data_IF_701874400073
#
_entry.id   IF_701874400073
#
_cell.length_a   1.000
_cell.length_b   1.000
_cell.length_c   1.000
_cell.angle_alpha   90.00
_cell.angle_beta   90.00
_cell.angle_gamma   90.00
#
_symmetry.space_group_name_H-M   'P 1'
#
loop_
_entity.id
_entity.type
_entity.pdbx_description
1 polymer ?
#
# COMPACT_ATOMS: atom_id res chain seq x y z
N UNK A 1 -33.04 -27.34 3.69
CA UNK A 1 -32.12 -27.63 2.82
C UNK A 1 -31.02 -28.42 3.18
N UNK A 2 -30.90 -29.23 3.28
CA UNK A 2 -29.39 -30.98 3.63
C UNK A 2 -28.41 -30.37 2.81
N UNK A 3 -27.51 -29.19 2.72
CA UNK A 3 -26.42 -29.32 1.63
C UNK A 3 -25.57 -30.79 1.53
N UNK A 4 -25.64 -31.50 0.63
CA UNK A 4 -25.19 -32.72 0.06
C UNK A 4 -23.35 -32.61 0.57
N UNK A 5 -22.70 -33.28 1.23
CA UNK A 5 -21.16 -33.04 1.30
C UNK A 5 -20.83 -33.23 0.38
N UNK A 6 -21.00 -34.21 -0.70
CA UNK A 6 -20.51 -34.04 -2.37
C UNK A 6 -20.32 -32.70 -2.71
N UNK A 7 -21.32 -31.51 -2.81
CA UNK A 7 -21.36 -30.30 -3.15
C UNK A 7 -20.34 -29.39 -2.60
N UNK A 8 -19.96 -29.59 -1.28
CA UNK A 8 -19.03 -28.67 -0.72
C UNK A 8 -17.53 -28.66 -1.72
N UNK A 9 -17.09 -30.18 -1.46
CA UNK A 9 -15.93 -30.74 -2.32
C UNK A 9 -15.49 -30.17 -3.94
N UNK A 10 -16.97 -30.00 -4.45
CA UNK A 10 -17.27 -29.40 -5.99
C UNK A 10 -16.89 -28.34 -6.05
N UNK A 11 -17.87 -27.34 -4.84
CA UNK A 11 -17.44 -26.05 -5.12
C UNK A 11 -16.28 -25.63 -4.92
N UNK A 12 -15.30 -26.50 -3.66
CA UNK A 12 -14.40 -25.85 -3.60
C UNK A 12 -13.12 -26.39 -4.21
N UNK A 13 -13.20 -27.08 -5.12
CA UNK A 13 -12.30 -27.70 -6.48
C UNK A 13 -12.27 -26.48 -7.67
N UNK A 14 -13.63 -25.84 -7.86
CA UNK A 14 -13.59 -25.30 -8.37
C UNK A 14 -13.55 -23.93 -8.31
N UNK A 15 -13.72 -22.98 -6.99
CA UNK A 15 -13.23 -21.93 -6.64
C UNK A 15 -11.49 -22.13 -6.53
N UNK A 16 -11.03 -22.88 -5.59
CA UNK A 16 -9.65 -23.06 -6.28
C UNK A 16 -8.86 -23.14 -7.43
N UNK A 17 -9.46 -23.80 -8.79
CA UNK A 17 -9.39 -24.01 -9.79
C UNK A 17 -9.50 -22.58 -10.43
N UNK A 18 -10.81 -21.72 -10.26
CA UNK A 18 -10.91 -20.34 -10.91
C UNK A 18 -9.57 -19.31 -10.13
N UNK A 19 -9.55 -19.59 -8.63
CA UNK A 19 -8.37 -18.25 -7.67
C UNK A 19 -7.17 -18.64 -8.49
N UNK A 20 -6.73 -19.74 -8.80
CA UNK A 20 -5.48 -20.56 -9.65
C UNK A 20 -5.36 -19.70 -10.82
N UNK A 21 -6.35 -19.85 -11.43
CA UNK A 21 -6.56 -19.15 -13.03
C UNK A 21 -6.47 -17.67 -12.66
N UNK A 22 -6.69 -16.88 -11.66
CA UNK A 22 -6.15 -15.87 -11.48
C UNK A 22 -5.26 -15.22 -11.28
N UNK A 23 -3.89 -15.74 -11.43
CA UNK A 23 -2.84 -15.96 -10.87
C UNK A 23 -2.83 -14.99 -9.52
N UNK A 24 -2.77 -15.72 -8.43
CA UNK A 24 -3.14 -14.48 -7.51
C UNK A 24 -1.87 -14.24 -6.97
N UNK A 25 -0.86 -15.25 -7.44
CA UNK A 25 0.53 -14.62 -6.42
C UNK A 25 1.33 -14.13 -7.45
N UNK A 26 1.15 -13.89 -8.48
CA UNK A 26 1.66 -12.59 -9.29
C UNK A 26 0.90 -11.49 -9.10
N UNK A 27 -0.80 -11.22 -9.02
CA UNK A 27 -1.17 -10.19 -8.97
C UNK A 27 -0.69 -9.82 -7.55
N UNK A 28 -0.31 -10.70 -6.04
CA UNK A 28 -0.10 -9.88 -4.82
C UNK A 28 1.30 -9.45 -5.10
N UNK A 29 2.39 -10.47 -5.42
CA UNK A 29 3.71 -9.77 -5.61
C UNK A 29 3.59 -8.29 -6.56
N UNK A 30 2.76 -8.09 -7.36
CA UNK A 30 2.73 -7.05 -8.63
C UNK A 30 2.31 -5.64 -7.17
N UNK A 31 0.89 -5.63 -6.62
CA UNK A 31 0.71 -4.55 -5.76
C UNK A 31 1.89 -4.77 -4.44
N UNK A 32 2.58 -5.85 -3.76
CA UNK A 32 3.69 -5.76 -2.86
C UNK A 32 4.77 -4.81 -3.46
N UNK A 33 5.27 -4.87 -4.65
CA UNK A 33 6.04 -3.98 -5.41
C UNK A 33 5.59 -2.75 -5.45
N UNK A 34 4.72 -2.08 -6.01
CA UNK A 34 4.30 -1.09 -5.68
C UNK A 34 4.44 -0.64 -4.21
N UNK A 35 3.48 -1.08 -3.28
CA UNK A 35 3.58 -0.77 -1.89
C UNK A 35 5.14 -0.68 -1.35
N UNK A 36 5.80 -1.32 -1.25
CA UNK A 36 7.08 -0.67 -0.83
C UNK A 36 7.76 -0.15 -1.63
N UNK A 37 7.28 0.41 -2.81
CA UNK A 37 8.46 1.68 -2.95
C UNK A 37 7.80 2.92 -2.79
N UNK A 38 5.92 2.65 -2.89
CA UNK A 38 5.31 4.07 -2.73
C UNK A 38 4.81 4.17 -1.56
N UNK A 39 4.57 3.27 -0.38
CA UNK A 39 3.95 3.86 0.43
C UNK A 39 4.76 4.43 1.67
N UNK A 40 6.02 4.45 1.39
CA UNK A 40 6.72 5.03 2.29
C UNK A 40 7.78 6.86 2.03
N UNK A 41 7.43 6.61 0.92
CA UNK A 41 7.25 8.43 0.00
C UNK A 41 5.86 9.25 1.05
N UNK A 42 5.06 8.31 0.52
CA UNK A 42 3.89 8.76 0.81
C UNK A 42 3.55 9.14 2.33
N UNK A 43 4.04 8.42 3.15
CA UNK A 43 4.05 8.36 4.46
C UNK A 43 4.98 9.60 4.71
N UNK A 44 5.66 9.74 4.30
CA UNK A 44 6.62 11.17 4.34
C UNK A 44 6.16 12.41 3.97
N UNK A 45 5.30 12.32 2.68
CA UNK A 45 4.62 13.36 2.35
C UNK A 45 3.25 13.62 3.42
N UNK A 46 2.49 12.71 4.00
CA UNK A 46 1.53 13.08 4.99
C UNK A 46 2.16 13.49 5.83
N UNK A 47 3.04 12.58 6.80
CA UNK A 47 4.02 13.62 8.07
C UNK A 47 4.42 15.23 8.02
N UNK A 48 4.89 15.21 6.61
CA UNK A 48 5.50 16.49 6.13
C UNK A 48 4.30 17.61 6.34
N UNK A 49 3.03 17.58 5.78
CA UNK A 49 1.48 17.80 5.74
C UNK A 49 1.16 18.00 7.15
N UNK A 50 0.70 16.95 7.64
CA UNK A 50 0.48 17.36 9.15
C UNK A 50 1.13 17.79 9.98
N UNK A 51 2.48 17.79 10.06
CA UNK A 51 3.40 18.14 10.66
C UNK A 51 3.61 19.87 10.57
N UNK A 52 3.03 20.28 9.51
CA UNK A 52 2.53 21.81 9.13
C UNK A 52 1.41 22.08 9.69
N UNK A 53 0.40 21.63 10.25
CA UNK A 53 -0.79 22.00 11.03
C UNK A 53 -0.60 21.43 12.44
N UNK A 54 0.03 20.27 12.92
CA UNK A 54 0.20 19.90 14.18
C UNK A 54 1.76 19.60 14.93
N UNK A 55 2.17 20.02 14.18
CA UNK A 55 3.67 20.12 14.98
C UNK A 55 4.34 18.53 14.39
N UNK A 56 5.78 18.72 13.49
CA UNK A 56 6.10 17.74 13.39
C UNK A 56 6.27 16.65 14.37
N UNK A 57 6.56 16.91 15.73
CA UNK A 57 7.44 15.98 16.91
C UNK A 57 5.87 14.99 17.40
N UNK A 58 4.49 15.93 17.26
CA UNK A 58 3.28 14.91 17.37
C UNK A 58 2.94 14.24 16.68
N UNK A 59 3.60 14.81 15.51
CA UNK A 59 2.68 13.80 14.48
C UNK A 59 3.89 12.20 14.24
N UNK A 60 5.19 12.09 14.47
CA UNK A 60 5.96 11.37 14.30
C UNK A 60 5.61 10.46 15.38
N UNK A 61 5.70 10.82 16.67
CA UNK A 61 5.31 10.18 17.94
C UNK A 61 3.68 9.12 17.78
N UNK A 62 2.73 9.95 17.27
CA UNK A 62 1.80 9.29 17.25
C UNK A 62 1.74 8.44 16.02
N UNK A 63 2.58 8.28 14.75
CA UNK A 63 2.87 6.96 13.74
C UNK A 63 3.10 6.12 14.16
N UNK A 64 4.42 6.23 14.96
CA UNK A 64 5.31 5.80 15.04
C UNK A 64 4.61 4.45 16.45
N UNK A 65 3.99 5.08 16.95
CA UNK A 65 3.27 4.75 18.18
C UNK A 65 1.86 3.60 17.99
N UNK A 66 1.26 3.83 16.53
CA UNK A 66 0.57 3.15 15.68
C UNK A 66 1.32 2.05 15.04
N UNK A 67 1.71 2.38 14.03
CA UNK A 67 2.68 1.77 13.81
C UNK A 67 3.15 0.39 14.54
N UNK A 68 4.03 0.97 15.69
CA UNK A 68 4.23 -0.31 16.38
C UNK A 68 3.13 -0.82 17.32
N UNK A 69 2.27 -0.13 17.82
CA UNK A 69 1.16 -1.16 17.94
C UNK A 69 -0.26 -2.16 16.74
N UNK A 70 0.14 -1.94 15.60
CA UNK A 70 -0.34 -2.49 14.39
C UNK A 70 0.21 -3.49 13.83
N UNK A 71 1.75 -3.16 13.49
CA UNK A 71 2.63 -3.99 12.63
C UNK A 71 4.22 -4.54 13.85
N UNK A 72 4.20 -3.81 14.75
CA UNK A 72 5.35 -4.50 15.73
C UNK A 72 6.44 -3.33 15.78
N UNK A 73 6.89 -3.80 16.59
CA UNK A 73 8.55 -2.22 16.68
C UNK A 73 9.43 -2.64 15.85
N UNK A 74 9.68 -3.75 14.83
CA UNK A 74 10.94 -3.75 14.05
C UNK A 74 10.25 -2.99 13.01
N UNK A 75 8.88 -3.05 12.41
CA UNK A 75 8.35 -1.94 11.54
C UNK A 75 8.69 -0.87 11.63
N UNK A 76 8.09 -0.01 13.24
CA UNK A 76 8.31 0.95 13.68
C UNK A 76 9.46 1.71 13.70
N UNK A 77 10.57 0.98 13.51
CA UNK A 77 12.20 1.29 13.66
C UNK A 77 12.27 1.61 12.39
N UNK A 78 11.89 0.74 11.51
CA UNK A 78 12.39 0.53 10.30
C UNK A 78 11.61 2.14 9.54
N UNK A 79 10.32 2.58 9.77
CA UNK A 79 9.89 3.48 9.65
C UNK A 79 10.59 5.21 10.00
N UNK A 80 10.97 4.95 11.38
CA UNK A 80 11.81 5.79 11.75
C UNK A 80 12.31 6.54 11.31
N UNK A 81 14.12 5.50 11.22
CA UNK A 81 14.87 5.36 10.07
C UNK A 81 14.73 6.09 8.65
N UNK A 82 13.50 5.76 8.28
CA UNK A 82 13.10 6.42 6.93
C UNK A 82 12.57 7.71 6.85
N UNK A 83 12.40 8.48 8.28
CA UNK A 83 11.63 9.81 8.24
C UNK A 83 12.89 10.68 8.87
N UNK A 84 13.94 9.80 9.77
CA UNK A 84 15.07 10.27 10.06
C UNK A 84 15.83 10.56 8.60
N UNK A 85 15.84 9.79 7.87
CA UNK A 85 17.08 10.04 6.60
C UNK A 85 15.89 11.29 5.96
N UNK A 86 15.23 11.08 5.38
CA UNK A 86 13.98 12.46 4.22
C UNK A 86 14.30 13.21 4.98
N UNK A 87 14.97 13.57 6.61
CA UNK A 87 14.68 15.14 7.01
C UNK A 87 16.25 15.54 7.09
N UNK A 88 17.12 14.55 6.55
CA UNK A 88 18.87 15.20 6.53
C UNK A 88 18.94 15.38 5.08
N UNK A 89 17.70 15.33 4.08
CA UNK A 89 18.27 15.74 2.45
C UNK A 89 17.69 17.31 2.73
N UNK A 90 19.34 17.95 2.55
CA UNK A 90 19.27 19.28 1.72
C UNK A 90 18.81 19.48 0.45
N UNK A 91 17.46 19.49 0.18
CA UNK A 91 16.67 20.12 -0.72
C UNK A 91 16.69 21.54 -1.36
N UNK A 92 17.35 21.62 -2.84
CA UNK A 92 16.46 22.66 -3.60
C UNK A 92 15.10 23.09 -3.35
N UNK A 93 14.86 23.94 -4.24
CA UNK A 93 13.48 24.13 -3.94
C UNK A 93 13.01 23.39 -5.51
N UNK A 94 13.46 23.23 -6.21
CA UNK A 94 13.24 22.08 -7.60
C UNK A 94 13.20 21.28 -7.23
N UNK A 95 14.40 20.59 -6.52
CA UNK A 95 14.17 18.96 -6.04
C UNK A 95 13.20 18.82 -5.52
N UNK A 96 12.68 19.59 -4.60
CA UNK A 96 11.52 19.59 -3.59
C UNK A 96 10.37 18.93 -4.66
N UNK A 97 10.24 20.00 -5.31
CA UNK A 97 8.72 20.15 -6.24
C UNK A 97 8.87 18.35 -6.99
N UNK A 98 10.26 17.81 -7.72
CA UNK A 98 10.23 17.15 -8.53
C UNK A 98 9.83 15.73 -7.27
N UNK A 99 10.60 16.40 -6.00
CA UNK A 99 10.86 14.90 -5.07
C UNK A 99 9.44 14.65 -4.66
N UNK A 100 8.11 15.77 -4.25
CA UNK A 100 6.53 15.68 -4.14
C UNK A 100 6.16 15.54 -5.57
N UNK A 101 5.84 15.80 -6.91
CA UNK A 101 5.70 15.44 -7.96
C UNK A 101 6.06 13.19 -8.18
N UNK A 102 7.07 13.14 -7.68
CA UNK A 102 7.52 11.76 -8.07
C UNK A 102 6.94 10.94 -7.04
N UNK A 103 6.48 11.08 -5.64
CA UNK A 103 5.72 10.87 -4.66
C UNK A 103 4.25 10.19 -5.20
N UNK A 104 3.89 11.55 -5.65
CA UNK A 104 2.53 11.25 -5.98
C UNK A 104 2.13 10.41 -6.94
N UNK A 105 2.76 10.60 -7.81
CA UNK A 105 2.84 9.37 -8.98
C UNK A 105 2.64 7.97 -8.79
N UNK A 106 4.07 8.01 -7.58
CA UNK A 106 4.51 6.98 -7.18
C UNK A 106 3.03 6.14 -5.75
N UNK A 107 2.45 7.53 -5.11
CA UNK A 107 1.37 6.37 -4.35
C UNK A 107 0.58 6.37 -4.87
N UNK A 108 -0.24 6.84 -6.34
CA UNK A 108 -0.88 6.79 -6.87
C UNK A 108 -1.55 5.79 -7.80
N UNK A 109 0.38 4.98 -8.39
CA UNK A 109 0.43 3.68 -8.95
C UNK A 109 0.03 2.58 -7.92
N UNK A 110 0.37 2.83 -6.26
CA UNK A 110 -0.20 1.71 -5.99
C UNK A 110 -1.98 1.44 -5.72
N UNK A 111 -2.89 2.49 -5.75
CA UNK A 111 -3.66 2.15 -5.68
C UNK A 111 -4.64 1.95 -7.00
N UNK A 112 -3.96 2.64 -8.18
CA UNK A 112 -4.52 1.73 -9.57
C UNK A 112 -3.79 0.97 -9.54
N UNK A 113 -3.13 0.04 -9.42
CA UNK A 113 -2.24 -1.34 -9.23
C UNK A 113 -3.44 -1.89 -8.46
N UNK A 114 -3.53 -1.75 -7.45
CA UNK A 114 -5.03 -2.33 -6.20
C UNK A 114 -6.19 -2.37 -6.98
N UNK A 115 -6.27 -1.09 -7.87
CA UNK A 115 -8.26 -1.37 -8.41
C UNK A 115 -7.43 -2.62 -9.89
N UNK A 116 -6.50 -2.59 -10.55
CA UNK A 116 -6.17 -3.62 -11.83
C UNK A 116 -6.48 -4.63 -11.16
N UNK A 117 -5.44 -5.40 -10.39
CA UNK A 117 -6.02 -6.51 -9.47
C UNK A 117 -7.34 -6.94 -8.99
N UNK A 118 -7.87 -5.91 -8.40
CA UNK A 118 -9.02 -6.42 -7.79
C UNK A 118 -10.18 -6.83 -8.78
N UNK A 119 -10.19 -5.67 -10.22
CA UNK A 119 -11.20 -5.72 -11.24
C UNK A 119 -10.41 -7.08 -12.00
N UNK A 120 -9.35 -7.63 -12.33
CA UNK A 120 -8.92 -8.44 -12.85
C UNK A 120 -9.59 -10.01 -12.17
N UNK A 121 -9.01 -10.03 -10.38
CA UNK A 121 -10.09 -10.89 -9.66
C UNK A 121 -11.25 -11.35 -9.62
N UNK A 122 -12.05 -9.84 -9.56
CA UNK A 122 -13.50 -10.04 -9.87
C UNK A 122 -13.94 -9.81 -10.84
N UNK A 123 -13.08 -9.90 -11.96
CA UNK A 123 -13.69 -9.82 -13.10
C UNK A 123 -14.85 -8.73 -13.71
N UNK A 124 -14.21 -7.73 -12.94
CA UNK A 124 -15.23 -6.18 -13.13
C UNK A 124 -14.45 -5.20 -14.27
N UNK A 125 -15.59 -5.19 -15.22
CA UNK A 125 -15.39 -4.25 -16.67
C UNK A 125 -15.23 -2.86 -16.42
N UNK A 126 -13.78 -2.28 -16.36
CA UNK A 126 -14.30 -0.67 -16.36
C UNK A 126 -14.65 -0.60 -17.44
N UNK A 127 -15.90 0.28 -17.15
CA UNK A 127 -16.76 1.01 -18.08
C UNK A 127 -15.97 2.23 -18.56
N UNK A 128 -15.09 2.46 -19.58
CA UNK A 128 -14.31 3.56 -20.00
C UNK A 128 -15.39 4.74 -20.84
N UNK A 129 -15.87 5.65 -20.12
CA UNK A 129 -16.82 6.78 -20.87
C UNK A 129 -16.42 7.79 -21.55
#
# INVERSE_FOLDING_TARGET
MPFKTHHLSEIFKTTFKEWVAKDPFRQSAVIAYYAIFSIPGLLVLVIAIAGYFFGKESVNQNILAQVSSTMGAETAIQIQEMLINASKTKSTTWGSVVGVVTILVGATGVFVELQITLNAIWQVKVITK
#
